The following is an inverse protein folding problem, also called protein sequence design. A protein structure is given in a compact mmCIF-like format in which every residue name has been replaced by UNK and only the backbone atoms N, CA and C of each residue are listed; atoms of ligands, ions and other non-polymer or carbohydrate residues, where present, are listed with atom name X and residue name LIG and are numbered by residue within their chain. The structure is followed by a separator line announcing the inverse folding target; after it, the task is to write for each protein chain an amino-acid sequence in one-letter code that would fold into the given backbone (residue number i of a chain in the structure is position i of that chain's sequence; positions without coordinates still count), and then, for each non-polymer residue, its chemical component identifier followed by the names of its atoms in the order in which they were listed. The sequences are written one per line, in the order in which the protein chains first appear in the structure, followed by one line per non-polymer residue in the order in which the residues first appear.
data_IF_668060377003
#
_entry.id   IF_668060377003
#
_cell.length_a   1.000
_cell.length_b   1.000
_cell.length_c   1.000
_cell.angle_alpha   90.00
_cell.angle_beta   90.00
_cell.angle_gamma   90.00
#
_symmetry.space_group_name_H-M   'P 1'
#
loop_
_entity.id
_entity.type
_entity.pdbx_description
1 polymer ?
#
# COMPACT_ATOMS: atom_id res chain seq x y z
N UNK A 1 -38.38 -2.70 9.93
CA UNK A 1 -37.68 -1.72 10.54
C UNK A 1 -36.95 -2.32 11.53
N UNK A 2 -37.05 -3.02 12.39
CA UNK A 2 -36.17 -3.99 13.64
C UNK A 2 -34.89 -4.04 12.90
N UNK A 3 -34.24 -3.99 11.55
CA UNK A 3 -33.13 -4.74 11.46
C UNK A 3 -32.39 -3.08 10.70
N UNK A 4 -33.30 -2.39 10.56
CA UNK A 4 -32.64 -0.81 10.22
C UNK A 4 -31.92 0.32 11.99
N UNK A 5 -32.84 -0.31 13.02
CA UNK A 5 -32.46 0.34 14.24
C UNK A 5 -31.44 -0.46 14.94
N UNK A 6 -31.07 -1.89 14.55
CA UNK A 6 -29.58 -2.43 14.98
C UNK A 6 -28.94 -1.99 13.79
N UNK A 7 -28.97 -2.06 12.68
CA UNK A 7 -28.04 -1.58 11.96
C UNK A 7 -27.66 0.06 12.30
N UNK A 8 -28.55 0.59 12.99
CA UNK A 8 -28.52 2.09 13.69
C UNK A 8 -27.07 2.29 14.44
N UNK A 9 -27.28 1.18 15.92
CA UNK A 9 -26.36 0.69 16.69
C UNK A 9 -25.14 0.29 16.29
N UNK A 10 -24.95 -0.28 15.18
CA UNK A 10 -23.65 -0.68 14.23
C UNK A 10 -23.08 0.74 13.73
N UNK A 11 -23.75 1.44 13.07
CA UNK A 11 -23.16 2.81 12.87
C UNK A 11 -22.35 3.39 13.95
N UNK A 12 -22.80 3.41 15.12
CA UNK A 12 -22.14 3.56 16.61
C UNK A 12 -20.86 2.98 17.03
N UNK A 13 -20.65 1.71 15.97
CA UNK A 13 -19.37 1.05 16.60
C UNK A 13 -18.54 1.45 15.32
N UNK A 14 -18.86 2.23 13.98
CA UNK A 14 -17.66 3.16 13.75
C UNK A 14 -17.11 4.32 14.29
N UNK A 15 -17.33 4.57 15.74
CA UNK A 15 -16.87 5.48 16.47
C UNK A 15 -15.82 4.82 16.95
N UNK A 16 -15.75 3.64 17.20
CA UNK A 16 -14.51 2.52 17.35
C UNK A 16 -13.09 2.81 16.51
N UNK A 17 -13.33 3.19 15.45
CA UNK A 17 -11.70 3.66 14.76
C UNK A 17 -10.94 5.01 15.57
N UNK A 18 -11.53 5.71 15.93
CA UNK A 18 -11.20 6.34 17.09
C UNK A 18 -10.12 6.00 18.06
N UNK A 19 -11.11 4.56 18.90
CA UNK A 19 -11.29 4.21 19.83
C UNK A 19 -9.98 2.77 19.58
N UNK A 20 -10.14 2.57 18.51
CA UNK A 20 -9.12 1.42 17.66
C UNK A 20 -7.37 2.11 17.39
N UNK A 21 -7.57 3.46 17.09
CA UNK A 21 -6.03 4.19 16.69
C UNK A 21 -5.65 4.50 17.98
N UNK A 22 -6.46 5.22 19.29
CA UNK A 22 -5.81 5.08 20.37
C UNK A 22 -5.66 3.83 21.47
N UNK A 23 -6.17 3.01 21.18
CA UNK A 23 -6.45 2.04 21.98
C UNK A 23 -6.83 2.27 23.35
N UNK A 24 -8.10 2.66 23.27
CA UNK A 24 -8.79 3.55 24.55
C UNK A 24 -10.30 3.55 24.12
N UNK A 25 -11.08 2.64 24.79
CA UNK A 25 -12.29 2.36 24.54
C UNK A 25 -13.25 3.51 24.93
N UNK A 26 -12.47 4.03 26.01
CA UNK A 26 -13.22 5.75 26.44
C UNK A 26 -12.71 7.04 25.65
N UNK A 27 -12.18 6.75 24.21
CA UNK A 27 -11.84 7.78 23.94
C UNK A 27 -13.51 8.80 23.40
N UNK A 28 -13.39 9.86 23.52
CA UNK A 28 -14.28 10.78 22.62
C UNK A 28 -14.44 11.21 21.21
N UNK A 29 -15.32 11.12 20.72
CA UNK A 29 -15.85 11.45 19.19
C UNK A 29 -14.93 12.05 18.82
N UNK A 30 -13.99 11.68 17.56
CA UNK A 30 -13.01 12.80 17.25
C UNK A 30 -13.47 12.95 15.79
N UNK A 31 -13.50 14.13 15.16
CA UNK A 31 -13.81 14.72 13.83
C UNK A 31 -12.68 15.15 12.68
N UNK A 32 -11.48 15.35 13.87
CA UNK A 32 -10.11 16.07 13.09
C UNK A 32 -8.83 15.27 14.01
N UNK A 33 -8.17 15.08 12.69
CA UNK A 33 -6.64 14.45 12.88
C UNK A 33 -6.34 15.42 14.36
N UNK A 34 -6.12 16.59 14.20
CA UNK A 34 -6.22 17.82 15.12
C UNK A 34 -6.81 17.37 16.66
N UNK A 35 -8.05 17.00 16.84
CA UNK A 35 -8.30 15.98 17.84
C UNK A 35 -7.77 14.90 18.41
N UNK A 36 -7.35 14.07 17.39
CA UNK A 36 -6.84 13.04 17.70
C UNK A 36 -5.53 12.56 17.64
N UNK A 37 -4.53 13.80 17.24
CA UNK A 37 -3.56 13.86 18.24
C UNK A 37 -3.39 14.86 19.79
N UNK A 38 -4.22 15.79 19.54
CA UNK A 38 -4.06 16.14 20.84
C UNK A 38 -4.86 15.74 21.74
N UNK A 39 -6.19 14.60 21.54
CA UNK A 39 -6.40 13.44 22.29
C UNK A 39 -4.79 12.51 22.85
N UNK A 40 -4.20 12.01 21.84
CA UNK A 40 -3.34 11.21 21.70
C UNK A 40 -1.82 11.47 22.66
N UNK A 41 -1.50 12.93 22.63
CA UNK A 41 -0.40 14.07 23.36
C UNK A 41 -1.21 13.89 24.84
N UNK A 42 -2.55 14.25 25.10
CA UNK A 42 -3.09 14.31 26.46
C UNK A 42 -3.06 13.01 27.21
N UNK A 43 -3.13 11.70 26.69
CA UNK A 43 -2.89 10.55 26.86
C UNK A 43 -1.16 10.32 27.30
N UNK A 44 -0.53 10.48 26.46
CA UNK A 44 1.41 10.50 26.11
C UNK A 44 1.94 11.73 26.15
N UNK A 45 2.08 12.26 27.33
CA UNK A 45 2.44 13.62 27.50
C UNK A 45 4.45 13.13 27.01
N UNK A 46 4.39 12.14 27.13
CA UNK A 46 6.22 12.30 27.37
C UNK A 46 6.00 11.74 25.39
N UNK A 47 4.92 12.10 24.72
CA UNK A 47 5.52 11.58 23.17
C UNK A 47 6.05 12.89 22.47
N UNK A 48 7.19 12.90 21.77
CA UNK A 48 7.52 13.68 21.15
C UNK A 48 6.87 14.51 20.12
N UNK A 49 7.05 16.19 19.90
CA UNK A 49 5.99 17.00 19.30
C UNK A 49 5.88 16.58 18.10
N UNK A 50 4.25 15.88 17.40
CA UNK A 50 3.75 15.89 16.05
C UNK A 50 4.32 16.98 15.20
N UNK A 51 4.96 16.93 13.92
CA UNK A 51 4.09 17.96 13.29
C UNK A 51 3.06 18.50 12.89
N UNK A 52 2.56 19.50 13.36
CA UNK A 52 0.94 19.87 13.32
C UNK A 52 0.08 19.23 11.70
N UNK A 53 -0.42 18.07 11.84
CA UNK A 53 -0.88 17.44 10.32
C UNK A 53 -1.65 18.69 9.93
N UNK A 54 -1.34 19.16 8.35
CA UNK A 54 -2.07 20.23 7.86
C UNK A 54 -3.28 19.40 7.25
N UNK A 55 -3.34 18.32 6.93
CA UNK A 55 -4.67 17.42 6.26
C UNK A 55 -5.68 17.23 7.26
N UNK A 56 -6.55 17.53 6.76
CA UNK A 56 -8.16 17.65 7.62
C UNK A 56 -8.28 15.70 7.32
N UNK A 57 -8.87 15.46 8.76
CA UNK A 57 -9.32 13.91 9.13
C UNK A 57 -10.32 13.90 7.94
N UNK A 58 -10.52 12.56 7.81
CA UNK A 58 -11.53 12.48 6.55
C UNK A 58 -12.28 10.71 7.53
N UNK A 59 -13.35 11.62 8.27
CA UNK A 59 -14.21 10.66 8.70
C UNK A 59 -14.70 8.80 8.11
N UNK A 60 -14.76 7.81 8.37
CA UNK A 60 -15.01 6.66 7.68
C UNK A 60 -16.36 6.80 7.10
N UNK A 61 -16.17 6.26 5.73
CA UNK A 61 -17.65 5.88 5.23
C UNK A 61 -18.77 5.25 6.03
N UNK A 62 -19.90 5.06 5.44
CA UNK A 62 -21.01 4.42 6.47
C UNK A 62 -20.55 3.04 5.82
N UNK A 63 -20.61 1.99 6.58
CA UNK A 63 -20.61 0.49 6.22
C UNK A 63 -21.56 0.34 5.64
N UNK A 64 -22.75 0.68 5.96
CA UNK A 64 -24.25 0.10 5.37
C UNK A 64 -24.15 0.11 3.99
N UNK A 65 -24.32 1.40 3.53
CA UNK A 65 -24.21 1.16 1.35
C UNK A 65 -23.20 0.20 0.83
N UNK A 66 -21.82 0.12 1.77
CA UNK A 66 -20.87 -1.59 1.25
C UNK A 66 -21.38 -2.68 1.70
N UNK A 67 -21.98 -2.40 2.57
CA UNK A 67 -22.54 -4.14 2.62
C UNK A 67 -23.95 -4.15 1.85
N UNK A 68 -24.47 -3.41 1.36
CA UNK A 68 -26.05 -3.25 0.14
C UNK A 68 -25.38 -3.29 -0.73
N UNK A 69 -23.98 -2.70 -0.94
CA UNK A 69 -23.68 -2.93 -2.79
C UNK A 69 -23.14 -4.45 -2.93
N UNK A 70 -22.29 -5.29 -1.71
CA UNK A 70 -22.38 -6.51 -1.83
C UNK A 70 -23.14 -7.75 -2.56
N UNK A 71 -24.39 -7.67 -1.89
CA UNK A 71 -25.31 -8.03 -2.75
C UNK A 71 -25.58 -8.17 -3.71
N UNK A 72 -25.43 -7.00 -4.33
CA UNK A 72 -25.50 -6.55 -5.69
C UNK A 72 -24.36 -7.53 -6.62
N UNK A 73 -23.32 -7.29 -6.51
CA UNK A 73 -22.19 -8.19 -7.04
C UNK A 73 -21.95 -9.68 -6.59
N UNK A 74 -22.70 -10.45 -5.80
CA UNK A 74 -22.35 -11.95 -5.44
C UNK A 74 -24.12 -12.27 -6.36
N UNK A 75 -24.80 -11.77 -6.74
CA UNK A 75 -26.18 -11.72 -7.46
C UNK A 75 -25.29 -11.74 -8.80
N UNK A 76 -24.66 -11.27 -9.57
CA UNK A 76 -24.40 -10.58 -10.28
C UNK A 76 -23.26 -11.38 -11.26
N UNK A 77 -21.95 -11.34 -10.73
CA UNK A 77 -20.81 -12.10 -10.54
C UNK A 77 -20.37 -13.35 -10.03
N UNK A 78 -19.57 -14.20 -10.66
CA UNK A 78 -18.85 -15.12 -10.10
C UNK A 78 -17.64 -14.94 -10.03
N UNK A 79 -16.75 -15.43 -8.54
CA UNK A 79 -15.41 -15.73 -8.04
C UNK A 79 -14.89 -16.66 -9.17
N UNK A 80 -13.88 -15.83 -9.57
CA UNK A 80 -13.36 -17.07 -10.61
C UNK A 80 -12.09 -18.23 -9.50
N UNK A 81 -11.96 -19.53 -10.00
CA UNK A 81 -11.38 -20.05 -9.49
C UNK A 81 -9.55 -20.07 -9.02
N UNK A 82 -9.01 -19.30 -10.08
CA UNK A 82 -7.83 -18.81 -10.07
C UNK A 82 -7.33 -17.32 -9.56
N UNK A 83 -6.80 -17.41 -8.25
CA UNK A 83 -6.17 -16.27 -7.61
C UNK A 83 -5.32 -15.59 -8.32
N UNK A 84 -5.30 -14.33 -8.22
CA UNK A 84 -4.41 -13.23 -8.84
C UNK A 84 -2.88 -13.39 -7.88
N UNK A 85 -3.45 -13.76 -6.96
CA UNK A 85 -2.61 -13.92 -5.79
C UNK A 85 -2.76 -13.69 -4.39
N UNK A 86 -1.83 -14.48 -3.53
CA UNK A 86 -2.05 -14.91 -2.12
C UNK A 86 -1.47 -13.83 -1.09
N UNK A 87 -1.79 -14.36 0.46
CA UNK A 87 -0.75 -13.67 1.17
C UNK A 87 -0.42 -14.18 2.36
N UNK A 88 0.10 -13.93 3.40
CA UNK A 88 0.13 -13.93 4.87
C UNK A 88 -1.28 -13.79 5.72
N UNK A 89 -1.95 -12.47 5.21
CA UNK A 89 -3.19 -12.89 5.91
C UNK A 89 -4.19 -12.72 4.80
N UNK A 90 -3.96 -12.64 3.84
CA UNK A 90 -5.37 -13.24 2.51
C UNK A 90 -4.72 -14.37 2.31
N UNK A 91 -6.70 -14.99 1.60
CA UNK A 91 -6.44 -16.34 1.11
C UNK A 91 -6.27 -16.28 -0.22
N UNK A 92 -6.87 -15.27 -1.13
CA UNK A 92 -6.43 -15.08 -2.09
C UNK A 92 -7.48 -13.34 -2.91
N UNK A 93 -6.43 -13.35 -3.91
CA UNK A 93 -6.97 -11.88 -4.56
C UNK A 93 -7.65 -12.32 -6.04
N UNK A 94 -9.38 -12.38 -6.13
CA UNK A 94 -10.18 -12.84 -6.98
C UNK A 94 -10.68 -12.48 -8.31
N UNK A 95 -10.24 -12.82 -9.65
CA UNK A 95 -11.75 -11.38 -10.61
C UNK A 95 -12.77 -12.31 -10.33
N UNK A 96 -13.89 -11.30 -10.09
CA UNK A 96 -15.22 -11.25 -10.67
C UNK A 96 -15.54 -11.50 -12.44
N UNK A 97 -15.93 -12.74 -12.27
CA UNK A 97 -16.62 -12.46 -13.78
C UNK A 97 -17.80 -12.51 -13.86
N UNK A 98 -18.49 -11.78 -14.58
CA UNK A 98 -20.10 -11.74 -15.02
C UNK A 98 -21.05 -12.97 -15.08
N UNK A 99 -21.77 -13.48 -14.44
CA UNK A 99 -22.55 -14.71 -14.59
C UNK A 99 -23.19 -14.53 -15.74
N UNK A 100 -24.10 -13.57 -16.65
CA UNK A 100 -24.46 -13.75 -17.70
C UNK A 100 -23.79 -12.49 -18.67
N UNK A 101 -23.68 -13.09 -19.90
CA UNK A 101 -23.58 -11.94 -20.99
C UNK A 101 -24.55 -11.86 -21.77
N UNK A 102 -25.75 -11.25 -21.65
CA UNK A 102 -26.62 -10.87 -23.04
C UNK A 102 -25.91 -10.15 -23.98
N UNK A 103 -25.35 -11.30 -24.90
CA UNK A 103 -25.14 -10.57 -26.56
C UNK A 103 -25.95 -9.03 -26.57
N UNK A 104 -25.26 -8.21 -27.17
CA UNK A 104 -25.31 -6.79 -27.73
C UNK A 104 -24.91 -5.86 -26.58
N UNK A 105 -24.26 -5.53 -25.70
CA UNK A 105 -24.15 -4.00 -25.64
C UNK A 105 -23.11 -3.32 -26.43
N UNK A 106 -23.60 -2.45 -26.58
CA UNK A 106 -22.15 -1.55 -26.96
C UNK A 106 -20.81 -0.88 -26.21
N UNK A 107 -21.75 -1.13 -25.19
CA UNK A 107 -20.61 -0.51 -24.13
C UNK A 107 -19.62 -1.32 -23.48
N UNK A 108 -18.31 -0.83 -23.54
CA UNK A 108 -16.77 -1.08 -23.32
C UNK A 108 -17.32 -2.56 -22.06
N UNK A 109 -16.50 -3.34 -22.06
CA UNK A 109 -16.47 -4.37 -21.21
C UNK A 109 -16.28 -3.79 -19.59
N UNK A 110 -16.89 -4.06 -18.55
CA UNK A 110 -17.19 -3.96 -17.12
C UNK A 110 -15.90 -3.83 -16.72
N UNK A 111 -15.30 -2.70 -16.43
CA UNK A 111 -13.87 -2.48 -15.33
C UNK A 111 -13.65 -3.88 -14.75
N UNK A 112 -12.61 -4.48 -14.52
CA UNK A 112 -12.45 -5.58 -13.91
C UNK A 112 -12.43 -5.28 -12.67
N UNK A 113 -13.45 -6.27 -11.92
CA UNK A 113 -13.54 -6.45 -10.53
C UNK A 113 -12.75 -7.14 -10.23
N UNK A 114 -11.81 -7.31 -8.62
CA UNK A 114 -11.78 -8.26 -7.66
C UNK A 114 -12.40 -8.34 -6.62
N UNK A 115 -11.69 -9.84 -5.77
CA UNK A 115 -12.47 -9.70 -4.14
C UNK A 115 -11.23 -10.23 -3.89
N UNK A 116 -10.91 -9.66 -2.61
CA UNK A 116 -9.87 -9.66 -1.39
C UNK A 116 -10.84 -10.71 -0.36
N UNK A 117 -9.99 -12.14 -0.25
CA UNK A 117 -10.89 -12.63 0.93
C UNK A 117 -9.49 -13.09 1.95
N UNK A 118 -9.79 -12.20 2.86
CA UNK A 118 -9.07 -12.18 3.98
C UNK A 118 -9.31 -13.25 4.85
N UNK A 119 -8.05 -13.52 5.16
CA UNK A 119 -7.87 -14.98 6.21
C UNK A 119 -7.86 -14.86 7.87
N UNK A 120 -8.46 -15.20 8.84
CA UNK A 120 -8.78 -14.69 10.30
C UNK A 120 -7.55 -14.16 10.85
N UNK A 121 -7.87 -12.98 11.24
CA UNK A 121 -7.08 -11.69 11.57
C UNK A 121 -7.77 -11.04 12.64
N UNK A 122 -7.25 -10.45 13.14
CA UNK A 122 -7.16 -9.38 14.46
C UNK A 122 -8.32 -8.17 13.51
N UNK A 123 -9.39 -7.85 14.10
CA UNK A 123 -10.79 -6.98 13.82
C UNK A 123 -10.03 -5.91 13.69
N UNK A 124 -8.98 -5.31 14.75
CA UNK A 124 -8.50 -4.35 14.33
C UNK A 124 -7.08 -3.94 13.12
N UNK A 125 -6.88 -5.08 12.43
CA UNK A 125 -6.68 -4.93 11.21
C UNK A 125 -7.37 -4.83 10.16
N UNK A 126 -8.74 -5.69 10.16
CA UNK A 126 -9.77 -5.76 9.54
C UNK A 126 -10.47 -4.15 9.12
N UNK A 127 -11.03 -3.56 10.24
CA UNK A 127 -11.14 -2.27 10.13
C UNK A 127 -10.56 -1.47 9.49
N UNK A 128 -8.69 -1.34 10.24
CA UNK A 128 -7.87 -0.29 9.35
C UNK A 128 -7.94 -0.37 7.70
N UNK A 129 -7.85 -1.90 6.99
CA UNK A 129 -7.76 -2.01 5.95
C UNK A 129 -8.87 -1.40 5.03
N UNK A 130 -10.31 -1.57 5.66
CA UNK A 130 -11.67 -1.40 5.54
C UNK A 130 -11.48 0.94 5.36
N UNK A 131 -11.12 0.87 6.34
CA UNK A 131 -11.10 2.36 6.18
C UNK A 131 -10.26 3.37 5.47
N UNK A 132 -8.84 2.69 5.46
CA UNK A 132 -8.11 3.18 4.61
C UNK A 132 -8.52 3.05 3.45
N UNK A 133 -8.95 2.10 2.66
CA UNK A 133 -9.29 1.61 1.27
C UNK A 133 -10.33 2.62 0.88
N UNK A 134 -11.45 2.45 1.59
CA UNK A 134 -12.33 3.49 1.81
C UNK A 134 -12.05 5.10 1.68
N UNK A 135 -10.94 5.89 1.89
CA UNK A 135 -10.64 7.02 1.50
C UNK A 135 -9.84 7.00 0.30
N UNK A 136 -9.52 6.23 -0.44
CA UNK A 136 -8.81 6.47 -1.41
C UNK A 136 -9.35 6.78 -2.84
N UNK A 137 -10.65 6.37 -3.02
CA UNK A 137 -11.51 6.41 -4.51
C UNK A 137 -11.35 7.72 -5.17
N UNK A 138 -10.34 8.95 -4.59
CA UNK A 138 -10.41 10.06 -5.33
C UNK A 138 -8.64 9.63 -5.65
N UNK A 139 -7.95 9.11 -5.37
CA UNK A 139 -6.34 8.57 -5.52
C UNK A 139 -6.18 8.11 -6.89
N UNK A 140 -5.16 8.22 -7.78
CA UNK A 140 -5.14 7.59 -8.81
C UNK A 140 -3.93 6.37 -8.36
N UNK A 141 -4.04 5.15 -9.46
CA UNK A 141 -3.27 4.36 -8.46
C UNK A 141 -3.63 3.13 -7.39
N UNK A 142 -4.70 3.92 -6.84
CA UNK A 142 -5.41 3.38 -5.22
C UNK A 142 -6.50 2.81 -5.64
N UNK A 143 -6.93 1.23 -4.66
CA UNK A 143 -7.80 0.57 -5.10
C UNK A 143 -9.34 1.24 -4.92
N UNK A 144 -10.52 1.52 -5.67
CA UNK A 144 -11.63 1.42 -5.23
C UNK A 144 -12.23 0.58 -4.01
N UNK A 145 -12.69 0.74 -2.89
CA UNK A 145 -13.42 0.02 -2.25
C UNK A 145 -15.18 0.24 -2.84
N UNK A 146 -15.43 -0.67 -3.55
CA UNK A 146 -16.96 -0.86 -3.53
C UNK A 146 -17.88 -1.89 -2.91
N UNK A 147 -17.44 -2.35 -1.94
CA UNK A 147 -18.45 -3.15 -0.98
C UNK A 147 -17.33 -4.06 -0.14
N UNK A 148 -17.98 -4.43 0.72
CA UNK A 148 -17.25 -4.93 2.00
C UNK A 148 -18.24 -6.18 2.52
N UNK A 149 -17.81 -7.35 3.36
CA UNK A 149 -18.79 -8.07 3.40
C UNK A 149 -18.28 -8.86 4.72
N UNK A 150 -18.80 -9.56 5.74
CA UNK A 150 -18.36 -10.27 7.28
C UNK A 150 -19.33 -11.36 7.01
N UNK A 151 -18.26 -12.98 6.23
CA UNK A 151 -19.53 -13.69 6.05
C UNK A 151 -19.06 -15.05 7.19
N UNK A 152 -19.85 -15.70 7.82
CA UNK A 152 -19.54 -17.05 8.61
C UNK A 152 -19.29 -18.39 7.90
N UNK A 153 -17.69 -18.59 8.36
CA UNK A 153 -16.98 -19.76 7.47
C UNK A 153 -17.79 -20.91 7.19
N UNK A 154 -18.89 -21.63 8.37
CA UNK A 154 -19.59 -22.60 8.50
C UNK A 154 -20.43 -22.77 6.98
N UNK A 155 -21.12 -21.51 7.18
CA UNK A 155 -22.45 -20.98 6.38
C UNK A 155 -22.58 -20.60 5.36
N UNK A 156 -21.52 -20.06 5.48
CA UNK A 156 -21.73 -18.38 4.41
C UNK A 156 -22.41 -17.51 4.72
N UNK A 157 -23.26 -17.38 5.62
CA UNK A 157 -23.95 -16.41 5.89
C UNK A 157 -23.43 -15.19 6.34
N UNK A 158 -24.07 -13.74 6.20
CA UNK A 158 -23.58 -12.59 6.21
C UNK A 158 -23.65 -12.35 8.11
N UNK A 159 -22.76 -11.76 8.94
CA UNK A 159 -22.25 -11.78 9.54
C UNK A 159 -21.84 -10.02 10.24
N UNK A 160 -22.38 -9.40 11.31
CA UNK A 160 -22.69 -8.47 11.43
C UNK A 160 -21.20 -8.30 13.35
N UNK A 161 -20.23 -7.56 13.03
CA UNK A 161 -18.78 -8.00 14.08
C UNK A 161 -19.46 -7.17 15.24
N UNK A 162 -19.81 -8.00 16.46
CA UNK A 162 -20.04 -6.97 17.42
C UNK A 162 -18.93 -6.06 17.74
N UNK A 163 -19.74 -4.59 18.65
CA UNK A 163 -17.88 -3.80 19.33
C UNK A 163 -17.04 -4.84 19.97
N UNK A 164 -17.61 -5.47 20.66
CA UNK A 164 -16.67 -6.26 21.88
C UNK A 164 -15.80 -7.02 21.22
N UNK A 165 -16.06 -7.57 19.76
CA UNK A 165 -14.83 -8.45 19.09
C UNK A 165 -13.54 -8.03 18.92
N UNK A 166 -13.89 -6.32 18.87
CA UNK A 166 -13.33 -6.00 18.18
C UNK A 166 -11.68 -6.03 18.67
N UNK A 167 -11.27 -6.73 20.17
CA UNK A 167 -9.86 -6.78 20.49
C UNK A 167 -9.87 -8.35 20.80
N UNK A 168 -10.82 -8.84 20.20
CA UNK A 168 -10.74 -10.34 20.27
C UNK A 168 -10.03 -10.64 19.09
N UNK A 169 -8.79 -12.05 18.95
CA UNK A 169 -8.38 -12.75 17.91
C UNK A 169 -9.18 -13.86 17.01
N UNK A 170 -10.71 -13.97 18.14
CA UNK A 170 -11.19 -15.13 17.34
C UNK A 170 -12.39 -14.02 17.59
N UNK A 171 -13.31 -13.99 16.32
CA UNK A 171 -14.54 -13.88 16.16
C UNK A 171 -14.97 -15.34 16.32
N UNK A 172 -16.15 -15.59 17.36
CA UNK A 172 -17.07 -16.81 17.19
C UNK A 172 -17.53 -17.21 15.94
N UNK A 173 -17.10 -17.59 14.89
CA UNK A 173 -17.17 -17.82 13.44
C UNK A 173 -16.59 -17.27 12.78
N UNK A 174 -15.62 -17.44 12.59
CA UNK A 174 -14.71 -17.29 11.52
C UNK A 174 -15.33 -16.19 10.40
N UNK A 175 -14.40 -14.58 10.55
CA UNK A 175 -15.03 -13.99 9.55
C UNK A 175 -13.75 -14.19 8.18
N UNK A 176 -14.70 -14.05 6.75
CA UNK A 176 -13.70 -14.01 5.75
C UNK A 176 -14.97 -12.32 5.40
N UNK A 177 -13.73 -11.55 5.19
CA UNK A 177 -14.01 -10.28 4.78
C UNK A 177 -13.54 -10.26 3.20
N UNK A 178 -14.76 -10.09 2.59
CA UNK A 178 -14.44 -9.79 0.70
C UNK A 178 -14.22 -8.34 0.65
N UNK A 179 -13.23 -7.78 0.21
CA UNK A 179 -13.10 -6.66 -0.43
C UNK A 179 -13.26 -6.08 -1.69
N UNK A 180 -14.66 -6.01 -2.39
CA UNK A 180 -14.12 -5.12 -3.84
C UNK A 180 -13.49 -4.49 -4.83
N UNK A 181 -12.51 -4.37 -4.77
CA UNK A 181 -11.50 -3.35 -5.96
C UNK A 181 -11.66 -3.35 -6.81
N UNK A 182 -11.68 -2.06 -7.23
CA UNK A 182 -11.50 -1.62 -9.24
C UNK A 182 -10.04 -1.15 -9.15
N UNK A 183 -9.88 -0.93 -11.01
CA UNK A 183 -8.53 -0.38 -11.67
C UNK A 183 -7.27 -0.87 -11.31
N UNK A 184 -6.09 -1.29 -12.38
CA UNK A 184 -4.87 -1.27 -12.51
C UNK A 184 -4.37 -2.72 -11.98
N UNK A 185 -5.28 -3.35 -11.95
CA UNK A 185 -4.58 -4.79 -10.52
C UNK A 185 -4.58 -5.50 -11.59
N UNK A 186 -5.69 -5.88 -12.81
CA UNK A 186 -5.20 -6.86 -13.86
C UNK A 186 -4.63 -6.62 -15.06
N UNK A 187 -3.61 -5.51 -14.77
CA UNK A 187 -3.04 -5.01 -16.12
C UNK A 187 -1.78 -6.22 -15.97
N UNK A 188 -1.52 -6.92 -16.47
CA UNK A 188 -0.93 -8.17 -16.76
C UNK A 188 0.21 -7.63 -17.37
N UNK A 189 1.64 -8.10 -16.32
CA UNK A 189 2.87 -7.95 -17.05
C UNK A 189 3.70 -8.18 -16.13
N UNK A 190 4.58 -9.28 -15.99
CA UNK A 190 6.01 -9.45 -14.82
C UNK A 190 6.99 -7.74 -15.43
N UNK A 191 7.54 -8.11 -13.98
CA UNK A 191 8.75 -7.03 -13.77
C UNK A 191 9.64 -7.01 -14.85
N UNK A 192 9.78 -8.54 -15.63
CA UNK A 192 11.04 -8.99 -16.49
C UNK A 192 11.18 -8.37 -17.73
N UNK A 193 12.37 -7.89 -18.18
CA UNK A 193 12.74 -7.69 -19.71
C UNK A 193 11.85 -6.38 -20.40
N UNK A 194 10.65 -6.25 -20.15
CA UNK A 194 10.06 -5.02 -20.31
C UNK A 194 10.58 -3.65 -21.58
N UNK A 195 9.84 -3.11 -22.35
CA UNK A 195 10.05 -1.86 -22.38
C UNK A 195 11.03 -0.79 -21.53
N UNK A 196 11.87 0.31 -21.94
CA UNK A 196 12.29 1.40 -21.04
C UNK A 196 11.31 2.06 -20.64
N UNK A 197 10.49 2.36 -21.23
CA UNK A 197 9.13 3.46 -20.86
C UNK A 197 8.29 3.09 -20.23
N UNK A 198 7.98 1.49 -20.08
CA UNK A 198 7.11 0.71 -19.61
C UNK A 198 7.64 0.64 -17.65
N UNK A 199 8.95 0.43 -17.91
CA UNK A 199 9.58 0.69 -16.86
C UNK A 199 9.38 1.90 -15.95
N UNK A 200 10.08 3.26 -16.51
CA UNK A 200 9.39 4.50 -16.13
C UNK A 200 8.28 4.75 -15.76
N UNK A 201 7.26 4.18 -16.52
CA UNK A 201 5.87 4.15 -16.06
C UNK A 201 5.50 3.62 -14.89
N UNK A 202 5.90 2.22 -14.67
CA UNK A 202 5.56 1.59 -13.13
C UNK A 202 6.21 2.42 -12.35
N UNK A 203 7.72 2.38 -12.73
CA UNK A 203 8.38 3.17 -11.09
C UNK A 203 7.35 4.80 -10.71
N UNK A 204 7.00 5.10 -11.96
CA UNK A 204 6.09 6.46 -11.23
C UNK A 204 4.90 6.45 -10.98
N UNK A 205 4.28 5.32 -11.36
CA UNK A 205 3.00 4.89 -10.62
C UNK A 205 3.36 4.53 -9.52
N UNK A 206 4.05 3.96 -8.84
CA UNK A 206 4.39 3.20 -7.52
C UNK A 206 4.79 4.25 -6.76
N UNK A 207 5.28 5.15 -7.06
CA UNK A 207 5.83 6.62 -6.28
C UNK A 207 4.93 7.35 -5.83
N UNK A 208 4.01 7.67 -6.91
CA UNK A 208 3.05 8.10 -6.71
C UNK A 208 1.66 7.94 -6.17
N UNK A 209 1.84 6.76 -5.95
CA UNK A 209 0.42 5.71 -5.16
C UNK A 209 1.03 5.88 -3.86
N UNK A 210 2.34 6.00 -3.56
CA UNK A 210 2.53 6.65 -2.14
C UNK A 210 2.79 7.51 -1.73
N UNK A 211 3.54 8.63 -2.78
CA UNK A 211 3.08 10.00 -2.40
C UNK A 211 1.41 10.66 -2.37
N UNK A 212 0.84 9.97 -3.14
CA UNK A 212 -0.66 10.33 -2.53
C UNK A 212 -1.28 10.26 -1.71
N UNK A 213 -1.17 8.72 -1.05
CA UNK A 213 -0.78 8.89 0.98
C UNK A 213 -0.30 9.75 1.62
N UNK A 214 1.25 10.13 1.32
CA UNK A 214 1.85 11.06 2.46
C UNK A 214 1.06 12.75 2.56
N UNK A 215 0.47 12.91 1.00
CA UNK A 215 -0.49 13.56 0.84
C UNK A 215 -1.95 13.84 0.94
N UNK A 216 -1.74 12.77 1.80
CA UNK A 216 -3.23 12.62 2.83
C UNK A 216 -2.91 12.53 4.49
N UNK A 217 -1.52 12.37 4.98
CA UNK A 217 -0.97 12.07 5.92
C UNK A 217 -1.30 10.73 6.40
N UNK A 218 -1.17 9.83 5.31
CA UNK A 218 -1.49 8.56 5.48
C UNK A 218 -0.21 7.76 5.04
N UNK A 219 0.97 6.80 5.86
CA UNK A 219 1.37 5.69 6.04
C UNK A 219 1.72 4.36 5.34
N UNK A 220 1.79 3.59 4.53
CA UNK A 220 1.63 2.58 4.23
C UNK A 220 1.57 1.57 4.89
N UNK A 221 3.57 1.66 5.41
CA UNK A 221 4.33 0.80 6.30
C UNK A 221 4.27 -0.80 5.90
N UNK A 222 4.04 -1.25 4.89
CA UNK A 222 4.27 -2.20 4.26
C UNK A 222 4.40 -2.35 2.68
N UNK A 223 5.11 -1.42 1.88
CA UNK A 223 5.57 -1.57 0.40
C UNK A 223 6.67 -2.46 0.06
N UNK A 224 6.10 -3.04 -0.62
CA UNK A 224 6.92 -4.07 -1.22
C UNK A 224 6.27 -4.99 -2.41
N UNK A 225 7.29 -5.62 -3.11
CA UNK A 225 6.83 -5.73 -4.52
C UNK A 225 4.97 -6.59 -4.62
N UNK A 226 5.15 -7.64 -3.89
CA UNK A 226 4.19 -8.24 -3.98
C UNK A 226 2.43 -7.18 -3.41
N UNK A 227 3.10 -6.75 -2.98
CA UNK A 227 1.61 -5.22 -2.34
C UNK A 227 1.33 -4.08 -3.34
N UNK A 228 2.30 -4.23 -4.75
CA UNK A 228 1.90 -3.69 -6.15
C UNK A 228 1.57 -4.37 -7.61
N UNK A 229 0.57 -4.05 -7.67
CA UNK A 229 0.14 -5.17 -8.88
C UNK A 229 -0.46 -4.59 -9.99
N UNK A 230 0.18 -4.84 -11.34
CA UNK A 230 0.10 -4.24 -12.11
C UNK A 230 0.52 -2.70 -12.67
N UNK A 231 -0.28 -1.69 -11.82
CA UNK A 231 -0.03 -0.50 -11.40
C UNK A 231 -0.71 0.24 -10.11
N UNK A 232 -1.31 -0.91 -9.20
CA UNK A 232 -1.81 -0.88 -8.15
C UNK A 232 -1.45 -0.86 -6.78
N UNK A 233 -1.32 -0.10 -5.67
CA UNK A 233 -0.77 -0.47 -3.94
C UNK A 233 -1.99 -0.78 -3.64
N UNK A 234 -1.82 -2.31 -2.95
CA UNK A 234 -2.54 -3.09 -2.32
C UNK A 234 -2.13 -2.87 -1.00
N UNK A 235 -3.08 -3.74 0.26
CA UNK A 235 -2.78 -4.37 1.52
C UNK A 235 -2.45 -3.13 2.25
N UNK A 236 -3.44 -2.20 2.92
CA UNK A 236 -3.74 -1.37 4.00
C UNK A 236 -3.78 -1.71 5.26
N UNK A 237 -3.53 -2.67 5.28
CA UNK A 237 -3.52 -3.26 6.56
C UNK A 237 -2.88 -2.85 8.24
N UNK A 238 -1.84 -2.47 7.58
CA UNK A 238 -0.77 -1.89 8.21
C UNK A 238 -0.66 -0.03 8.47
N UNK A 239 -1.00 0.14 7.24
CA UNK A 239 -0.92 2.09 7.56
C UNK A 239 -2.15 2.44 8.12
N UNK A 240 -1.54 3.79 8.75
CA UNK A 240 -1.49 4.85 9.82
C UNK A 240 -1.62 6.11 9.75
N UNK A 241 -2.01 7.13 10.31
CA UNK A 241 -2.06 8.86 9.82
C UNK A 241 -0.79 8.78 10.40
N UNK A 242 0.34 9.62 9.64
CA UNK A 242 1.53 10.03 10.09
C UNK A 242 1.50 10.65 11.19
N UNK A 243 2.32 10.30 12.14
CA UNK A 243 2.74 11.55 13.25
C UNK A 243 1.77 10.49 14.47
N UNK A 244 1.30 9.73 14.52
CA UNK A 244 0.85 8.65 15.48
C UNK A 244 2.13 7.77 15.74
N UNK A 245 1.65 7.46 17.26
CA UNK A 245 2.32 6.16 17.97
C UNK A 245 2.53 4.78 16.55
N UNK A 246 2.99 4.32 16.17
CA UNK A 246 3.33 3.11 15.43
C UNK A 246 4.51 1.95 15.94
N UNK A 247 4.03 0.81 16.58
CA UNK A 247 5.02 -0.15 16.53
C UNK A 247 6.07 -0.55 16.02
N UNK A 248 7.29 -0.68 16.43
CA UNK A 248 8.14 -1.13 15.62
C UNK A 248 8.34 -2.42 14.61
N UNK A 249 7.33 -2.68 15.31
CA UNK A 249 6.41 -4.71 14.82
C UNK A 249 5.98 -4.24 13.43
N UNK A 250 6.15 -3.33 12.41
CA UNK A 250 5.26 -2.98 11.54
C UNK A 250 6.44 -3.15 10.50
N UNK A 251 5.61 -3.37 8.64
CA UNK A 251 6.90 -3.47 7.61
C UNK A 251 7.14 -5.10 7.41
N UNK A 252 7.31 -5.62 6.34
CA UNK A 252 7.90 -6.87 6.15
C UNK A 252 9.68 -6.67 6.27
N UNK A 253 10.27 -7.69 7.23
CA UNK A 253 11.79 -7.83 7.51
C UNK A 253 12.51 -7.00 6.45
N UNK A 254 12.32 -7.60 4.78
CA UNK A 254 13.76 -7.27 4.26
C UNK A 254 13.24 -5.76 3.60
N UNK A 255 12.16 -5.58 3.97
CA UNK A 255 11.85 -3.53 3.01
C UNK A 255 11.80 -2.71 4.62
N UNK A 256 12.08 -3.34 6.01
CA UNK A 256 11.97 -2.44 6.98
C UNK A 256 13.58 -1.46 6.88
N UNK A 257 13.05 -0.07 7.33
CA UNK A 257 13.89 1.08 6.68
C UNK A 257 15.02 0.91 8.62
N UNK A 258 16.36 1.70 8.43
CA UNK A 258 17.70 1.13 9.37
C UNK A 258 16.59 1.78 10.49
N UNK A 259 15.83 2.34 11.17
CA UNK A 259 15.01 2.93 12.19
C UNK A 259 14.44 1.57 12.57
N UNK A 260 13.17 1.33 12.00
CA UNK A 260 12.46 -0.14 12.48
C UNK A 260 13.53 -0.88 12.89
N UNK A 261 14.77 -1.06 12.10
CA UNK A 261 15.58 -2.63 12.78
C UNK A 261 16.15 -2.00 14.12
N UNK A 262 16.78 -0.76 14.22
CA UNK A 262 17.40 -0.31 15.42
C UNK A 262 16.50 -0.11 15.98
N UNK A 263 14.96 -0.18 16.01
CA UNK A 263 13.73 0.08 17.13
C UNK A 263 13.84 1.49 17.54
N UNK A 264 14.65 2.45 17.29
CA UNK A 264 14.31 3.98 17.11
C UNK A 264 13.64 4.72 16.32
N UNK A 265 12.22 4.24 16.42
CA UNK A 265 11.26 5.11 15.85
C UNK A 265 10.94 6.61 16.56
N UNK A 266 10.72 7.27 16.34
CA UNK A 266 10.41 8.88 16.60
C UNK A 266 8.79 8.95 15.99
N UNK A 267 7.91 9.90 16.85
CA UNK A 267 6.88 10.20 16.02
C UNK A 267 7.27 10.99 14.84
N UNK A 268 6.60 10.66 13.53
CA UNK A 268 6.41 11.30 12.58
C UNK A 268 7.53 10.84 11.38
N UNK A 269 7.90 10.13 11.88
CA UNK A 269 9.19 9.09 10.69
C UNK A 269 8.26 8.83 9.23
N UNK A 270 7.02 7.94 9.88
CA UNK A 270 6.48 7.33 8.66
C UNK A 270 6.43 7.24 7.58
N UNK A 271 6.78 8.65 6.93
CA UNK A 271 7.00 8.86 5.54
C UNK A 271 8.53 8.22 5.11
N UNK A 272 9.26 8.43 5.70
CA UNK A 272 10.83 8.33 5.59
C UNK A 272 10.85 6.38 5.76
N UNK A 273 9.92 5.83 6.08
CA UNK A 273 10.21 4.43 6.02
C UNK A 273 9.24 4.08 5.06
N UNK A 274 8.59 4.68 4.25
CA UNK A 274 7.40 4.19 2.84
C UNK A 274 8.75 4.56 2.20
N UNK A 275 9.85 5.72 2.21
CA UNK A 275 10.82 6.27 1.10
C UNK A 275 11.67 4.80 0.73
N UNK A 276 11.99 4.43 2.14
CA UNK A 276 12.88 3.54 2.05
C UNK A 276 12.43 2.03 1.21
N UNK A 277 11.22 2.07 1.94
CA UNK A 277 10.94 0.37 1.25
C UNK A 277 10.68 0.99 -0.16
N UNK A 278 9.83 2.08 -0.75
CA UNK A 278 9.98 2.19 -2.11
C UNK A 278 11.11 2.29 -2.53
N UNK A 279 12.11 2.60 -2.04
CA UNK A 279 13.74 2.44 -2.67
C UNK A 279 14.25 1.34 -3.02
N UNK A 280 13.82 0.33 -2.25
CA UNK A 280 14.40 -1.36 -1.94
C UNK A 280 13.19 -1.87 -3.34
N UNK A 281 11.85 -1.65 -3.24
CA UNK A 281 11.17 -2.01 -4.20
C UNK A 281 11.73 -1.23 -5.90
N UNK A 282 12.27 -0.40 -5.98
CA UNK A 282 12.65 0.66 -6.62
C UNK A 282 14.19 -0.26 -7.67
N UNK A 283 14.93 -0.62 -6.75
CA UNK A 283 16.33 -1.32 -7.05
C UNK A 283 16.25 -2.64 -7.13
N UNK A 284 15.00 -3.24 -6.75
CA UNK A 284 14.27 -4.87 -7.06
C UNK A 284 14.08 -5.09 -8.57
N UNK A 285 12.90 -3.98 -8.76
CA UNK A 285 12.68 -3.86 -9.90
C UNK A 285 13.37 -3.44 -11.23
N UNK A 286 14.53 -2.46 -11.21
CA UNK A 286 15.52 -2.70 -12.07
C UNK A 286 16.37 -4.19 -12.20
N UNK A 287 16.66 -4.55 -10.79
CA UNK A 287 17.51 -5.58 -11.33
C UNK A 287 16.40 -6.80 -11.96
N UNK A 288 15.42 -6.89 -11.79
CA UNK A 288 14.74 -7.88 -12.39
C UNK A 288 14.37 -7.50 -14.07
N UNK A 289 14.21 -6.27 -14.55
CA UNK A 289 14.42 -5.15 -15.43
C UNK A 289 15.64 -6.03 -16.36
N UNK A 290 16.68 -6.02 -16.04
CA UNK A 290 17.99 -5.75 -16.07
C UNK A 290 18.16 -7.79 -16.19
N UNK A 291 17.57 -8.62 -15.67
CA UNK A 291 18.14 -10.05 -15.67
C UNK A 291 17.10 -10.06 -17.02
N UNK A 292 15.71 -9.75 -17.35
CA UNK A 292 14.68 -10.41 -18.45
C UNK A 292 15.70 -9.57 -19.70
N UNK A 293 16.59 -8.88 -19.97
CA UNK A 293 17.35 -8.61 -21.10
C UNK A 293 18.15 -9.12 -20.70
N UNK A 294 19.18 -10.32 -19.93
CA UNK A 294 20.27 -10.74 -20.30
C UNK A 294 21.66 -9.94 -20.12
N UNK A 295 20.92 -8.75 -19.11
CA UNK A 295 22.18 -7.52 -19.18
C UNK A 295 23.22 -8.66 -17.73
N UNK A 296 21.73 -8.46 -16.47
CA UNK A 296 22.44 -9.00 -15.08
C UNK A 296 22.71 -10.80 -14.74
N UNK A 297 23.16 -11.51 -14.70
CA UNK A 297 23.42 -12.89 -14.47
C UNK A 297 21.94 -13.42 -13.43
N UNK A 298 21.42 -14.49 -13.52
CA UNK A 298 20.50 -14.96 -12.30
C UNK A 298 21.06 -15.10 -11.08
N UNK A 299 20.72 -14.23 -9.84
CA UNK A 299 20.85 -14.60 -8.88
C UNK A 299 19.64 -15.05 -7.83
N UNK A 300 20.42 -16.22 -7.15
CA UNK A 300 19.31 -17.04 -6.51
C UNK A 300 19.06 -16.46 -5.35
N UNK A 301 18.85 -14.88 -5.11
CA UNK A 301 18.48 -14.01 -3.98
C UNK A 301 17.83 -12.75 -4.71
N UNK A 302 16.31 -13.00 -5.17
CA UNK A 302 15.51 -12.01 -5.52
C UNK A 302 15.14 -10.70 -4.16
N UNK A 303 15.67 -10.64 -3.37
CA UNK A 303 14.91 -9.59 -2.34
C UNK A 303 16.76 -8.65 -2.52
N UNK A 304 16.69 -7.49 -2.19
CA UNK A 304 17.63 -6.37 -1.89
C UNK A 304 18.34 -6.69 -0.75
N UNK A 305 17.80 -6.49 0.45
CA UNK A 305 17.78 -7.28 1.73
C UNK A 305 17.27 -8.67 1.95
N UNK A 306 17.93 -9.80 2.79
CA UNK A 306 17.56 -10.95 2.97
C UNK A 306 17.90 -11.78 4.56
N UNK A 307 18.10 -10.91 5.54
CA UNK A 307 18.79 -11.25 6.46
C UNK A 307 17.74 -12.09 7.18
N UNK A 308 17.84 -13.32 8.45
CA UNK A 308 17.07 -13.36 9.30
C UNK A 308 16.24 -13.05 10.28
N UNK A 309 16.81 -12.05 10.53
CA UNK A 309 16.37 -11.15 11.71
C UNK A 309 17.12 -9.40 11.69
N UNK A 310 16.45 -8.49 12.59
CA UNK A 310 16.36 -7.27 11.69
C UNK A 310 17.75 -7.15 11.74
N UNK A 311 18.91 -7.56 12.79
CA UNK A 311 20.73 -7.45 12.93
C UNK A 311 21.13 -7.79 11.24
N UNK A 312 21.01 -9.06 10.85
CA UNK A 312 21.52 -9.48 10.21
C UNK A 312 20.76 -8.20 8.84
N UNK A 313 19.71 -7.94 8.64
CA UNK A 313 19.16 -6.82 7.96
C UNK A 313 20.12 -5.40 7.47
N UNK A 314 20.32 -5.39 9.00
CA UNK A 314 20.40 -3.65 9.40
C UNK A 314 22.35 -4.14 8.90
N UNK A 315 23.25 -4.89 9.01
CA UNK A 315 24.26 -4.97 8.39
C UNK A 315 24.29 -4.63 7.22
N UNK A 316 23.34 -5.80 6.43
CA UNK A 316 22.71 -5.12 4.94
C UNK A 316 23.09 -3.86 4.34
N UNK A 317 21.81 -2.97 5.01
CA UNK A 317 21.68 -1.92 4.90
C UNK A 317 22.32 -0.82 4.87
N UNK A 318 23.72 -1.02 6.15
CA UNK A 318 24.87 -0.42 6.04
C UNK A 318 25.83 -0.74 5.31
N UNK A 319 25.96 -1.92 4.85
CA UNK A 319 27.19 -2.26 3.61
C UNK A 319 26.51 -1.42 1.97
N UNK A 320 25.27 -1.59 2.33
CA UNK A 320 24.47 -1.52 1.13
C UNK A 320 24.60 0.50 0.65
N UNK A 321 24.26 1.17 1.47
CA UNK A 321 24.45 2.65 1.92
C UNK A 321 25.78 2.92 1.44
N UNK A 322 26.62 2.30 2.38
CA UNK A 322 28.17 2.51 2.30
C UNK A 322 28.83 2.50 0.66
N UNK A 323 28.05 1.45 -0.25
CA UNK A 323 28.77 1.31 -0.96
C UNK A 323 27.68 1.94 -2.31
N UNK A 324 26.77 2.03 -2.17
CA UNK A 324 25.98 2.83 -2.86
C UNK A 324 26.40 4.63 -2.85
N UNK A 325 26.95 5.53 -1.79
CA UNK A 325 26.97 6.95 -1.61
C UNK A 325 28.68 6.14 -2.76
N UNK A 326 29.46 5.64 -2.67
CA UNK A 326 30.82 5.61 -3.52
C UNK A 326 30.64 4.82 -5.16
N UNK A 327 29.50 5.00 -5.47
CA UNK A 327 28.68 4.62 -7.02
C UNK A 327 29.08 3.09 -7.47
N UNK A 328 28.96 2.12 -6.01
CA UNK A 328 29.56 0.84 -6.15
C UNK A 328 28.30 0.18 -5.50
N UNK A 329 27.50 1.20 -5.37
CA UNK A 329 26.49 0.29 -3.97
C UNK A 329 24.99 -0.80 -4.92
N UNK A 330 25.25 0.16 -6.56
CA UNK A 330 24.17 -1.18 -7.53
C UNK A 330 25.20 -2.13 -8.19
N UNK A 331 24.23 -3.29 -8.42
CA UNK A 331 24.88 -4.52 -8.79
C UNK A 331 24.67 -3.97 -10.70
N UNK A 332 24.38 -2.72 -11.01
CA UNK A 332 24.13 -2.71 -12.39
C UNK A 332 25.89 -2.04 -12.73
N UNK A 333 26.81 -1.96 -12.23
CA UNK A 333 27.83 -1.55 -13.13
C UNK A 333 28.51 -2.52 -13.72
N UNK A 334 27.98 -3.84 -13.23
CA UNK A 334 28.19 -5.20 -14.34
C UNK A 334 27.56 -4.94 -15.80
N UNK A 335 26.11 -4.54 -15.81
CA UNK A 335 25.53 -4.29 -16.94
C UNK A 335 26.11 -3.23 -17.80
N UNK A 336 26.69 -2.02 -16.86
CA UNK A 336 26.99 -0.92 -17.73
C UNK A 336 28.31 -1.49 -18.57
N UNK A 337 29.14 -2.34 -18.43
CA UNK A 337 30.07 -3.06 -18.98
C UNK A 337 29.49 -3.78 -20.52
N UNK A 338 28.54 -4.39 -20.75
CA UNK A 338 27.26 -4.96 -21.23
C UNK A 338 27.10 -3.73 -22.55
N UNK A 339 26.72 -3.82 -23.41
CA UNK A 339 26.33 -3.46 -24.83
C UNK A 339 24.83 -2.80 -24.91
N UNK A 340 25.40 -1.62 -23.05
CA UNK A 340 23.46 -0.90 -23.18
C UNK A 340 23.96 0.58 -24.19
N UNK A 341 22.21 0.17 -24.67
CA UNK A 341 21.84 1.46 -25.78
C UNK A 341 22.13 3.11 -24.37
N UNK A 342 22.82 4.24 -25.52
CA UNK A 342 22.80 5.72 -24.44
C UNK A 342 21.65 5.86 -23.88
N UNK A 343 20.46 5.81 -23.58
CA UNK A 343 19.05 5.64 -23.10
C UNK A 343 18.99 5.18 -22.14
N UNK A 344 19.89 3.52 -22.23
CA UNK A 344 19.14 3.03 -20.82
C UNK A 344 20.78 3.14 -20.17
N UNK A 345 21.77 3.28 -20.47
CA UNK A 345 23.04 4.04 -19.63
C UNK A 345 22.14 5.27 -18.99
N UNK A 346 22.00 6.51 -19.34
CA UNK A 346 20.72 7.37 -18.67
C UNK A 346 20.28 6.81 -18.03
N UNK A 347 19.21 6.13 -17.72
CA UNK A 347 18.42 5.70 -17.10
C UNK A 347 18.75 4.81 -15.95
N UNK A 348 19.86 4.07 -15.70
CA UNK A 348 20.62 3.26 -14.57
C UNK A 348 21.11 4.64 -14.37
N UNK A 349 21.67 5.95 -14.10
CA UNK A 349 22.02 6.57 -13.86
C UNK A 349 21.32 7.27 -13.50
N UNK A 350 20.47 8.12 -13.85
CA UNK A 350 18.99 8.63 -13.39
C UNK A 350 18.32 7.68 -11.74
N UNK A 351 18.38 6.66 -11.88
CA UNK A 351 17.82 5.39 -10.70
C UNK A 351 19.07 5.64 -9.62
N UNK A 352 20.19 5.51 -10.14
CA UNK A 352 21.53 5.78 -9.04
C UNK A 352 21.18 6.72 -8.19
N UNK A 353 20.99 8.03 -8.99
CA UNK A 353 21.03 9.22 -8.33
C UNK A 353 19.46 9.28 -6.87
N UNK A 354 18.43 8.33 -8.34
CA UNK A 354 17.38 8.37 -7.36
C UNK A 354 17.37 8.26 -6.12
N UNK A 355 18.29 6.59 -6.22
CA UNK A 355 18.34 5.47 -5.18
C UNK A 355 19.19 6.04 -4.20
N UNK A 356 20.21 6.76 -4.41
CA UNK A 356 21.20 7.60 -3.20
C UNK A 356 20.23 8.50 -2.35
N UNK A 357 19.38 9.06 -3.41
CA UNK A 357 18.75 9.87 -2.30
C UNK A 357 17.54 9.58 -0.92
N UNK A 358 16.96 8.47 -2.11
CA UNK A 358 16.41 7.59 -0.92
C UNK A 358 17.06 7.06 0.02
N UNK A 359 17.90 6.15 0.28
CA UNK A 359 18.50 5.51 0.45
C UNK A 359 19.31 5.55 1.75
N UNK A 360 18.98 6.65 2.30
CA UNK A 360 20.10 6.69 3.82
C UNK A 360 19.36 6.27 4.86
N UNK A 361 20.79 6.18 5.66
CA UNK A 361 20.50 5.84 7.25
C UNK A 361 19.51 6.10 8.20
N UNK A 362 19.82 7.70 7.97
CA UNK A 362 18.76 8.92 9.01
C UNK A 362 17.84 9.48 7.51
N UNK A 363 16.73 8.87 8.63
CA UNK A 363 15.59 8.72 7.92
C UNK A 363 14.88 10.50 7.41
N UNK A 364 15.66 11.88 8.32
CA UNK A 364 15.41 12.63 7.73
C UNK A 364 16.30 13.26 6.59
N UNK A 365 17.30 12.51 6.32
CA UNK A 365 18.20 12.89 5.44
C UNK A 365 17.79 12.43 3.41
N UNK A 366 16.70 11.43 3.85
CA UNK A 366 16.35 10.82 2.31
C UNK A 366 15.09 11.98 1.95
N UNK A 367 15.51 11.77 0.59
CA UNK A 367 14.41 12.62 -0.42
C UNK A 367 12.86 12.24 -0.05
N UNK A 368 11.81 13.13 0.04
CA UNK A 368 10.41 12.90 -0.22
C UNK A 368 10.31 11.87 -1.49
N UNK A 369 9.04 11.61 -1.35
CA UNK A 369 8.80 10.96 -2.50
C UNK A 369 8.01 12.15 -3.91
N UNK A 370 8.17 13.10 -3.20
CA UNK A 370 7.45 14.49 -4.17
C UNK A 370 8.83 15.05 -5.06
N UNK A 371 9.92 14.90 -4.23
CA UNK A 371 11.28 14.88 -4.83
C UNK A 371 11.87 14.27 -5.88
N UNK A 372 11.47 13.09 -5.74
CA UNK A 372 11.40 11.56 -6.44
C UNK A 372 10.97 11.82 -7.31
N UNK A 373 9.46 11.68 -7.47
CA UNK A 373 8.41 12.30 -8.98
C UNK A 373 8.84 13.67 -9.81
N UNK A 374 9.58 14.42 -9.18
CA UNK A 374 10.08 15.67 -9.51
C UNK A 374 11.82 15.90 -9.53
N UNK A 375 12.61 14.61 -9.64
CA UNK A 375 13.75 14.06 -10.62
C UNK A 375 13.64 14.00 -11.90
N UNK A 376 14.97 14.14 -12.62
CA UNK A 376 15.66 13.83 -13.74
C UNK A 376 14.42 12.72 -14.57
N UNK A 377 14.48 11.76 -13.51
CA UNK A 377 14.36 10.58 -13.91
C UNK A 377 12.73 10.44 -15.03
N UNK A 378 11.66 11.44 -14.46
CA UNK A 378 10.59 11.92 -14.75
C UNK A 378 10.33 12.92 -15.52
N UNK A 379 11.08 13.56 -16.16
CA UNK A 379 10.77 14.76 -16.56
C UNK A 379 10.22 14.62 -18.03
N UNK A 380 10.49 13.56 -18.44
CA UNK A 380 10.36 13.19 -20.16
C UNK A 380 8.72 13.02 -19.53
N UNK A 381 8.43 12.53 -18.95
CA UNK A 381 6.76 11.32 -18.32
C UNK A 381 6.62 12.66 -17.91
N UNK A 382 6.40 13.91 -17.26
CA UNK A 382 5.93 15.09 -17.06
C UNK A 382 5.32 15.91 -18.29
N UNK A 383 6.70 15.97 -18.97
CA UNK A 383 6.61 16.90 -20.58
C UNK A 383 5.11 15.91 -21.01
N UNK A 384 5.43 14.45 -21.20
CA UNK A 384 4.29 13.96 -22.13
C UNK A 384 2.63 13.86 -21.70
N UNK A 385 2.61 14.30 -20.22
CA UNK A 385 1.55 14.29 -19.81
C UNK A 385 1.32 15.65 -20.10
N UNK A 386 1.64 16.94 -19.56
CA UNK A 386 1.32 18.26 -19.77
C UNK A 386 1.10 18.50 -21.41
N UNK A 387 1.66 17.98 -22.44
CA UNK A 387 0.74 17.75 -23.76
C UNK A 387 -0.32 17.28 -24.06
N UNK A 388 -0.73 15.78 -23.29
CA UNK A 388 -1.80 15.36 -23.44
C UNK A 388 -2.69 16.52 -22.57
N UNK A 389 -3.08 16.60 -21.83
CA UNK A 389 -3.67 17.80 -20.85
C UNK A 389 -3.55 19.29 -21.93
N UNK A 390 -3.62 19.16 -22.62
CA UNK A 390 -3.10 20.64 -23.18
C UNK A 390 -3.79 20.16 -25.63
N UNK A 391 -4.12 18.97 -25.44
CA UNK A 391 -4.59 18.15 -26.75
C UNK A 391 -6.01 17.91 -26.34
N UNK A 392 -6.47 18.23 -24.91
CA UNK A 392 -7.72 18.03 -24.11
C UNK A 392 -8.77 18.95 -23.63
N UNK A 393 -8.13 20.11 -23.94
CA UNK A 393 -8.61 21.32 -23.64
C UNK A 393 -8.57 22.12 -25.09
#
# INVERSE_FOLDING_TARGET
MSTLCAIFRSIIALNLLVQIYCGDPNAPKMTTCAELHAYHRRNNPDAPSVRPNVHPYIPPPPLLPLIASHEKYVSTHSISSSPLGTGKFTYGVFPLVPKTTSSKSSQPPPKPHVVKILKPTSMKRVYREIHMTSLLPSLPYSPTLLACAFLNVTNGEPVIPKPEQLNTTELDGQIITVIHMTEGVLEGGGWRGGRLNRCRMRLFKLISSVNDLHALGIVHLDVKPSNFHGSTLLDYGLSTYSGLETSTKVATLNYKSPELCDDFWSDGGGEAVDVWAVGCVVYEFVREWLKGRGLLAEVKRRRLFNGRNKVEVRKQQAKFCRRLRRGKGAEWGIARGKKLRKRERRFLDEIEEMLEGMMKEEGGERWTLEECLNSRMFNRYRRMKSKKMHDDN
#
